data_IF_306521411898
#
_entry.id   IF_306521411898
#
_cell.length_a   1.000
_cell.length_b   1.000
_cell.length_c   1.000
_cell.angle_alpha   90.00
_cell.angle_beta   90.00
_cell.angle_gamma   90.00
#
_symmetry.space_group_name_H-M   'P 1'
#
loop_
_entity.id
_entity.type
_entity.pdbx_description
1 polymer ?
#
# COMPACT_ATOMS: atom_id res chain seq x y z
N UNK A 1 -8.77 6.52 -14.15
CA UNK A 1 -7.61 6.52 -13.02
C UNK A 1 -5.96 7.00 -13.45
N UNK A 2 -5.27 7.28 -12.34
CA UNK A 2 -4.08 7.85 -12.16
C UNK A 2 -3.49 6.64 -11.78
N UNK A 3 -2.32 5.94 -12.38
CA UNK A 3 -1.13 5.30 -11.65
C UNK A 3 0.16 6.32 -11.75
N UNK A 4 0.57 6.39 -10.34
CA UNK A 4 1.65 6.95 -9.69
C UNK A 4 2.41 5.34 -9.05
N UNK A 5 3.60 5.71 -9.29
CA UNK A 5 4.63 4.46 -8.57
C UNK A 5 5.60 5.05 -7.47
N UNK A 6 5.49 3.67 -6.48
CA UNK A 6 6.18 4.55 -5.13
C UNK A 6 7.31 3.39 -5.22
N UNK A 7 8.82 4.48 -4.49
CA UNK A 7 9.70 2.89 -4.25
C UNK A 7 9.29 2.84 -2.69
N UNK A 8 9.06 1.09 -2.55
CA UNK A 8 8.66 0.28 -1.04
C UNK A 8 9.59 -0.75 -1.47
N UNK A 9 10.38 -0.69 -0.22
CA UNK A 9 11.85 -2.50 0.03
C UNK A 9 12.59 -2.33 -1.14
N UNK A 10 13.09 -1.10 -2.51
CA UNK A 10 13.95 -1.04 -3.05
C UNK A 10 13.06 -1.50 -4.84
N UNK A 11 11.59 -1.56 -4.81
CA UNK A 11 11.24 -2.42 -5.28
C UNK A 11 10.24 -0.79 -5.99
N UNK A 12 9.72 -0.75 -7.28
CA UNK A 12 8.60 0.09 -8.07
C UNK A 12 7.30 -0.37 -7.78
N UNK A 13 6.34 0.15 -6.84
CA UNK A 13 5.21 -0.42 -6.35
C UNK A 13 4.34 0.38 -7.32
N UNK A 14 3.30 -0.20 -8.34
CA UNK A 14 2.31 0.75 -9.12
C UNK A 14 0.93 1.35 -7.25
N UNK A 15 0.93 2.23 -7.78
CA UNK A 15 -0.26 2.59 -6.98
C UNK A 15 -1.28 3.43 -7.58
N UNK A 16 -2.75 2.56 -7.75
CA UNK A 16 -3.49 2.81 -8.64
C UNK A 16 -4.84 4.02 -7.78
N UNK A 17 -5.29 5.19 -8.31
CA UNK A 17 -5.83 6.32 -7.33
C UNK A 17 -6.97 6.64 -8.28
N UNK A 18 -8.17 6.74 -7.71
CA UNK A 18 -9.19 6.86 -8.59
C UNK A 18 -9.14 8.74 -8.43
N UNK A 19 -8.95 9.07 -7.36
CA UNK A 19 -9.86 10.90 -6.71
C UNK A 19 -8.39 10.66 -5.57
N UNK A 20 -7.76 11.83 -6.48
CA UNK A 20 -6.32 12.55 -4.92
C UNK A 20 -6.76 13.30 -4.77
N UNK A 21 -7.66 13.61 -3.38
CA UNK A 21 -8.83 14.65 -2.63
C UNK A 21 -7.26 14.83 -1.34
N UNK A 22 -6.18 14.14 -1.11
CA UNK A 22 -5.65 14.49 0.00
C UNK A 22 -4.14 14.90 -0.59
N UNK A 23 -3.31 16.02 -0.45
CA UNK A 23 -1.87 16.46 -0.39
C UNK A 23 -0.99 15.51 -0.09
N UNK A 24 -1.09 14.98 1.16
CA UNK A 24 -0.33 13.95 1.48
C UNK A 24 -0.70 12.32 1.86
N UNK A 25 -1.49 11.77 0.98
CA UNK A 25 -1.47 10.41 1.14
C UNK A 25 -0.82 9.83 0.84
N UNK A 26 0.48 9.90 -0.27
CA UNK A 26 1.34 8.87 -0.27
C UNK A 26 2.67 9.39 0.68
N UNK A 27 2.62 10.32 1.78
CA UNK A 27 3.24 10.21 2.82
C UNK A 27 2.86 9.67 3.72
N UNK A 28 1.51 9.33 3.77
CA UNK A 28 0.63 9.15 4.82
C UNK A 28 0.79 7.14 4.74
N UNK A 29 0.58 6.91 3.28
CA UNK A 29 0.64 5.73 2.66
C UNK A 29 2.05 4.90 2.87
N UNK A 30 3.21 5.83 3.06
CA UNK A 30 4.54 5.11 2.78
C UNK A 30 5.12 5.12 4.34
N UNK A 31 4.67 6.02 5.49
CA UNK A 31 4.49 6.20 6.91
C UNK A 31 3.50 4.66 6.95
N UNK A 32 2.58 4.33 7.03
CA UNK A 32 1.85 3.32 7.41
C UNK A 32 2.63 2.14 6.71
N UNK A 33 2.94 1.65 5.42
CA UNK A 33 3.56 0.73 4.74
C UNK A 33 5.06 0.52 5.64
N UNK A 34 5.84 1.59 5.88
CA UNK A 34 7.06 1.04 6.83
C UNK A 34 6.71 1.11 8.62
N UNK A 35 5.82 1.69 8.88
CA UNK A 35 5.53 0.97 10.56
C UNK A 35 5.03 0.04 10.23
N UNK A 36 3.84 -0.85 9.39
CA UNK A 36 3.73 -2.03 9.02
C UNK A 36 4.41 -3.24 8.87
N UNK A 37 5.76 -2.79 8.20
CA UNK A 37 7.06 -3.66 7.84
C UNK A 37 7.47 -3.81 9.62
N UNK A 38 7.89 -2.91 10.21
CA UNK A 38 8.32 -2.55 11.29
C UNK A 38 7.31 -3.74 12.63
N UNK A 39 6.08 -3.33 12.59
CA UNK A 39 5.34 -3.98 13.83
C UNK A 39 4.54 -4.65 13.58
N UNK A 40 4.04 -4.93 12.29
CA UNK A 40 2.63 -5.53 11.66
C UNK A 40 2.96 -7.34 12.05
N UNK A 41 1.81 -8.23 12.33
CA UNK A 41 1.94 -9.28 12.50
C UNK A 41 2.47 -10.07 11.13
N UNK A 42 2.97 -11.18 11.32
CA UNK A 42 3.30 -12.40 10.19
C UNK A 42 2.52 -11.89 8.86
N UNK A 43 1.49 -11.98 9.12
CA UNK A 43 0.44 -12.19 7.23
C UNK A 43 0.52 -10.74 6.84
N UNK A 44 0.66 -9.58 7.56
CA UNK A 44 0.67 -8.63 7.12
C UNK A 44 2.39 -8.10 6.40
N UNK A 45 3.65 -9.00 7.32
CA UNK A 45 5.06 -8.38 6.69
C UNK A 45 4.94 -9.81 5.66
N UNK A 46 4.32 -10.49 5.48
CA UNK A 46 4.12 -11.50 4.19
C UNK A 46 3.46 -11.09 3.00
N UNK A 47 2.41 -10.12 3.06
CA UNK A 47 1.41 -9.23 2.31
C UNK A 47 2.69 -8.13 1.39
N UNK A 48 3.51 -7.19 2.55
CA UNK A 48 4.57 -6.37 2.25
C UNK A 48 5.75 -7.15 1.51
N UNK A 49 6.51 -7.92 2.07
CA UNK A 49 7.51 -8.47 0.92
C UNK A 49 6.77 -9.18 -0.22
N UNK A 50 5.67 -9.52 -0.38
CA UNK A 50 5.15 -10.61 -1.49
C UNK A 50 4.42 -9.13 -2.50
N UNK A 51 4.46 -7.50 -1.53
CA UNK A 51 3.32 -6.60 -2.71
C UNK A 51 3.53 -6.38 -3.89
N UNK A 52 2.64 -6.24 -4.57
CA UNK A 52 2.76 -6.06 -6.10
C UNK A 52 1.96 -4.99 -7.00
N UNK A 53 1.07 -4.52 -6.62
CA UNK A 53 0.33 -2.95 -6.25
C UNK A 53 -0.48 -2.61 -5.15
N UNK A 54 -1.11 -1.48 -5.18
CA UNK A 54 -1.86 -0.89 -4.24
C UNK A 54 -2.94 0.06 -5.38
N UNK A 55 -4.17 -0.23 -4.49
CA UNK A 55 -5.47 0.62 -4.94
C UNK A 55 -5.76 1.20 -3.41
N UNK A 56 -5.73 2.81 -4.19
CA UNK A 56 -6.65 3.71 -3.05
C UNK A 56 -7.64 4.24 -3.36
N UNK A 57 -8.49 3.81 -2.65
CA UNK A 57 -10.41 4.15 -2.42
C UNK A 57 -10.36 5.02 -1.22
N UNK A 58 -10.62 6.36 -1.49
CA UNK A 58 -10.83 6.88 -0.64
C UNK A 58 -9.63 7.13 0.63
N UNK A 59 -9.97 6.94 1.65
CA UNK A 59 -8.65 7.39 2.80
C UNK A 59 -8.29 5.40 3.24
N UNK A 60 -8.33 4.69 2.11
CA UNK A 60 -7.93 3.05 2.63
C UNK A 60 -6.95 2.54 1.73
N UNK A 61 -5.96 2.12 1.89
CA UNK A 61 -5.05 1.68 0.50
C UNK A 61 -5.05 -0.25 0.80
N UNK A 62 -6.02 -0.52 -0.21
CA UNK A 62 -6.10 -1.94 -0.45
C UNK A 62 -4.68 -2.39 -1.14
N UNK A 63 -4.09 -3.94 -0.40
CA UNK A 63 -2.57 -3.79 -0.94
C UNK A 63 -2.69 -5.18 -1.68
N UNK A 64 -2.43 -5.29 -2.73
CA UNK A 64 -1.99 -6.89 -3.66
C UNK A 64 -0.28 -7.63 -3.47
N UNK A 65 -0.82 -8.29 -2.94
CA UNK A 65 0.04 -8.99 -2.84
C UNK A 65 0.30 -10.43 -3.76
N UNK A 66 1.20 -11.18 -4.42
CA UNK A 66 1.36 -12.29 -5.46
C UNK A 66 0.53 -13.09 -5.25
N UNK A 67 -0.44 -13.76 -3.92
CA UNK A 67 -1.30 -14.64 -3.88
C UNK A 67 -2.05 -14.00 -3.70
N UNK A 68 -3.68 -14.13 -4.64
CA UNK A 68 -4.45 -13.76 -4.97
C UNK A 68 -5.61 -13.68 -3.69
N UNK A 69 -5.46 -14.30 -2.81
CA UNK A 69 -6.16 -14.78 -1.38
C UNK A 69 -5.23 -13.60 -0.37
N UNK A 70 -4.43 -12.90 -0.54
CA UNK A 70 -3.87 -12.08 0.37
C UNK A 70 -3.96 -10.55 0.12
N UNK A 71 -5.22 -10.38 0.22
CA UNK A 71 -5.75 -8.70 -0.08
C UNK A 71 -5.65 -8.48 1.15
N UNK A 72 -5.05 -6.81 1.50
CA UNK A 72 -4.89 -6.50 2.95
C UNK A 72 -5.69 -4.68 3.11
N UNK A 73 -6.75 -4.98 3.45
CA UNK A 73 -7.29 -2.97 3.34
C UNK A 73 -6.15 -2.75 4.83
N UNK A 74 -5.48 -1.27 4.60
CA UNK A 74 -4.66 -0.66 5.01
C UNK A 74 -5.51 0.87 5.36
N UNK A 75 -5.85 1.39 6.71
CA UNK A 75 -6.20 3.24 7.00
C UNK A 75 -4.84 3.87 6.54
N UNK A 76 -5.42 4.45 6.29
CA UNK A 76 -4.17 5.79 5.89
C UNK A 76 -4.30 6.85 7.34
N UNK A 77 -5.64 7.02 8.10
CA UNK A 77 -5.09 7.60 9.17
C UNK A 77 -4.79 7.15 10.46
#
# INVERSE_FOLDING_TARGET
MKTVYIEFQQRKIPVFCTNMSHKNTFSLLMDALNRKMNTGKRAIKTCLETLISIEIIGSEAILHSRREMDTVALSLY
#
